data_IF_008294032454
#
_entry.id   IF_008294032454
#
_cell.length_a   1.000
_cell.length_b   1.000
_cell.length_c   1.000
_cell.angle_alpha   90.00
_cell.angle_beta   90.00
_cell.angle_gamma   90.00
#
_symmetry.space_group_name_H-M   'P 1'
#
loop_
_entity.id
_entity.type
_entity.pdbx_description
1 polymer ?
#
# COMPACT_ATOMS: atom_id res chain seq x y z
N UNK A 1 -18.26 -0.67 1.59
CA UNK A 1 -16.69 -0.98 1.17
C UNK A 1 -15.78 -1.12 2.21
N UNK A 2 -15.25 -2.29 2.08
CA UNK A 2 -13.88 -2.65 3.00
C UNK A 2 -12.95 -1.25 3.32
N UNK A 3 -12.39 -1.24 3.98
CA UNK A 3 -11.54 0.45 5.15
C UNK A 3 -10.47 0.23 4.06
N UNK A 4 -9.81 -0.72 3.54
CA UNK A 4 -8.62 -0.79 3.17
C UNK A 4 -8.86 -0.65 2.05
N UNK A 5 -9.79 -1.20 1.00
CA UNK A 5 -9.42 -0.49 -0.51
C UNK A 5 -9.83 1.06 -0.44
N UNK A 6 -10.96 1.54 0.67
CA UNK A 6 -10.45 3.23 0.31
C UNK A 6 -9.02 3.95 1.06
N UNK A 7 -7.95 3.07 2.04
CA UNK A 7 -7.28 3.87 2.39
C UNK A 7 -5.98 3.62 0.89
N UNK A 8 -6.11 2.26 0.09
CA UNK A 8 -5.21 2.46 -0.76
C UNK A 8 -5.79 3.56 -2.58
N UNK A 9 -7.17 3.92 -2.17
CA UNK A 9 -7.55 4.63 -2.95
C UNK A 9 -7.46 5.98 -2.77
N UNK A 10 -7.35 6.19 -1.45
CA UNK A 10 -6.57 7.50 -1.17
C UNK A 10 -5.16 7.59 -0.98
N UNK A 11 -4.18 6.43 -0.90
CA UNK A 11 -2.82 6.85 -1.49
C UNK A 11 -2.78 6.78 -2.71
N UNK A 12 -3.53 6.31 -3.89
CA UNK A 12 -3.35 6.94 -5.03
C UNK A 12 -3.51 7.94 -5.43
N UNK A 13 -4.92 8.46 -4.64
CA UNK A 13 -5.32 9.93 -5.06
C UNK A 13 -3.97 10.97 -4.46
N UNK A 14 -2.93 10.54 -3.49
CA UNK A 14 -2.40 11.65 -2.90
C UNK A 14 -1.07 11.33 -3.82
N UNK A 15 -0.93 10.18 -4.28
CA UNK A 15 0.43 10.28 -5.12
C UNK A 15 0.43 11.28 -6.40
N UNK A 16 -1.17 10.79 -6.92
CA UNK A 16 -1.02 11.82 -8.44
C UNK A 16 -1.05 13.62 -7.76
N UNK A 17 -1.20 14.01 -7.13
CA UNK A 17 -1.12 15.15 -6.32
C UNK A 17 -0.22 15.46 -6.11
N UNK A 18 1.03 14.51 -5.78
CA UNK A 18 2.32 15.01 -5.27
C UNK A 18 3.36 15.34 -6.62
N UNK A 19 4.46 16.14 -6.26
CA UNK A 19 5.49 16.44 -6.75
C UNK A 19 6.44 15.37 -6.97
N UNK A 20 6.11 14.21 -6.38
CA UNK A 20 7.09 13.51 -7.04
C UNK A 20 7.60 12.78 -8.27
N UNK A 21 8.68 12.42 -8.75
CA UNK A 21 9.16 12.62 -9.65
C UNK A 21 8.49 11.46 -10.75
N UNK A 22 8.44 11.56 -11.85
CA UNK A 22 7.21 10.85 -12.62
C UNK A 22 7.98 9.64 -12.55
N UNK A 23 8.85 8.56 -12.86
CA UNK A 23 9.43 7.54 -12.33
C UNK A 23 8.92 6.26 -11.19
N UNK A 24 9.66 7.35 -9.91
CA UNK A 24 9.41 7.58 -8.80
C UNK A 24 7.57 6.49 -8.42
N UNK A 25 6.69 7.78 -9.10
CA UNK A 25 5.42 7.97 -8.86
C UNK A 25 4.95 6.45 -9.38
N UNK A 26 5.38 6.22 -10.96
CA UNK A 26 4.81 5.30 -11.28
C UNK A 26 4.87 3.76 -10.48
N UNK A 27 6.49 3.58 -10.30
CA UNK A 27 6.93 2.42 -9.35
C UNK A 27 5.93 2.20 -7.83
N UNK A 28 5.56 3.28 -6.89
CA UNK A 28 4.48 3.25 -6.35
C UNK A 28 3.39 2.92 -6.85
N UNK A 29 2.62 3.72 -7.60
CA UNK A 29 1.63 3.30 -8.28
C UNK A 29 1.12 2.13 -8.53
N UNK A 30 1.99 1.22 -9.21
CA UNK A 30 1.69 -0.36 -10.08
C UNK A 30 2.10 -0.99 -8.65
N UNK A 31 2.92 -0.74 -7.53
CA UNK A 31 2.96 -1.92 -6.18
C UNK A 31 1.00 -1.20 -5.34
N UNK A 32 0.75 0.03 -5.32
CA UNK A 32 -0.54 0.36 -4.09
C UNK A 32 -1.85 -0.54 -5.42
N UNK A 33 -1.36 -0.58 -6.95
CA UNK A 33 -2.51 -1.27 -7.81
C UNK A 33 -2.08 -2.60 -7.37
N UNK A 34 -1.13 -3.61 -7.07
CA UNK A 34 -0.87 -4.76 -6.94
C UNK A 34 -1.76 -5.27 -5.51
N UNK A 35 -1.25 -4.19 -4.94
CA UNK A 35 -2.62 -4.47 -3.41
C UNK A 35 -3.72 -4.58 -3.61
N UNK A 36 -4.14 -2.99 -4.55
CA UNK A 36 -5.86 -3.65 -4.68
C UNK A 36 -6.09 -4.37 -4.99
N UNK A 37 -5.64 -5.13 -6.14
CA UNK A 37 -5.48 -6.43 -6.62
C UNK A 37 -5.60 -7.38 -6.05
N UNK A 38 -4.74 -8.07 -4.90
CA UNK A 38 -4.72 -8.84 -4.59
C UNK A 38 -5.73 -8.37 -3.00
N UNK A 39 -6.12 -7.97 -2.50
CA UNK A 39 -7.28 -7.54 -1.73
C UNK A 39 -8.75 -7.82 -2.58
N UNK A 40 -9.00 -7.67 -4.10
CA UNK A 40 -10.21 -7.99 -4.83
C UNK A 40 -10.28 -9.71 -5.10
N UNK A 41 -8.98 -9.97 -5.35
CA UNK A 41 -8.81 -11.74 -6.11
C UNK A 41 -9.13 -12.41 -5.07
N UNK A 42 -8.34 -12.09 -3.37
CA UNK A 42 -8.80 -13.08 -2.44
C UNK A 42 -10.02 -13.27 -1.77
N UNK A 43 -10.60 -14.33 -1.83
CA UNK A 43 -11.59 -14.45 -0.68
C UNK A 43 -10.94 -14.93 0.55
N UNK A 44 -9.73 -13.64 0.71
CA UNK A 44 -9.24 -13.98 2.07
C UNK A 44 -10.18 -13.62 3.19
N UNK A 45 -10.21 -14.68 3.51
CA UNK A 45 -11.42 -15.28 4.91
C UNK A 45 -10.71 -14.03 6.19
N UNK A 46 -12.38 -13.51 6.37
CA UNK A 46 -11.68 -12.79 7.15
C UNK A 46 -11.01 -12.66 8.60
N UNK A 47 -10.93 -14.08 9.01
CA UNK A 47 -9.76 -14.07 9.92
C UNK A 47 -8.66 -13.63 9.85
N UNK A 48 -7.69 -14.08 8.32
CA UNK A 48 -6.99 -13.61 7.85
C UNK A 48 -6.21 -12.41 8.11
N UNK A 49 -7.12 -11.08 7.77
CA UNK A 49 -6.88 -9.91 7.64
C UNK A 49 -6.92 -9.45 9.52
N UNK A 50 -8.02 -10.52 10.44
CA UNK A 50 -7.84 -10.02 11.57
C UNK A 50 -6.33 -10.46 12.09
N UNK A 51 -5.26 -10.99 11.86
CA UNK A 51 -4.38 -11.77 12.06
C UNK A 51 -3.03 -11.36 11.56
N UNK A 52 -3.07 -10.65 10.22
CA UNK A 52 -1.89 -10.76 9.82
C UNK A 52 -1.59 -9.46 9.03
N UNK A 53 -2.78 -8.44 8.70
CA UNK A 53 -3.15 -7.37 8.16
C UNK A 53 -4.02 -6.05 8.69
N UNK A 54 -3.54 -5.87 10.26
CA UNK A 54 -4.78 -4.37 10.85
C UNK A 54 -4.59 -3.57 10.04
N UNK A 55 -6.15 -3.03 10.47
CA UNK A 55 -6.50 -1.81 9.87
C UNK A 55 -5.51 -0.65 10.31
N UNK A 56 -4.62 -0.37 11.38
CA UNK A 56 -3.71 0.06 11.67
C UNK A 56 -2.20 -0.36 10.92
N UNK A 57 -2.03 -1.36 10.20
CA UNK A 57 -1.14 -1.35 9.01
C UNK A 57 -1.19 -0.26 7.96
N UNK A 58 -2.10 -0.57 7.11
CA UNK A 58 -2.93 0.79 6.19
C UNK A 58 -3.16 1.84 6.61
N UNK A 59 -3.47 1.99 7.77
CA UNK A 59 -3.54 3.23 8.08
C UNK A 59 -2.58 3.99 8.23
N UNK A 60 -1.23 3.22 9.08
CA UNK A 60 0.13 3.86 9.19
C UNK A 60 0.64 3.85 7.33
N UNK A 61 0.14 2.64 6.55
CA UNK A 61 0.83 3.01 5.03
C UNK A 61 -0.05 4.62 4.73
N UNK A 62 -0.69 4.93 5.16
CA UNK A 62 -1.48 6.34 4.48
C UNK A 62 -0.90 7.55 5.14
N UNK A 63 -0.79 7.05 6.85
CA UNK A 63 -0.15 8.47 7.14
C UNK A 63 2.00 8.82 6.35
N UNK A 64 2.56 7.64 6.44
CA UNK A 64 3.59 8.00 5.57
C UNK A 64 3.53 8.17 4.01
N UNK A 65 2.43 7.66 3.11
CA UNK A 65 1.65 8.35 2.26
C UNK A 65 1.39 9.65 2.56
N UNK A 66 0.57 10.43 2.98
CA UNK A 66 0.71 11.76 3.38
C UNK A 66 1.86 12.54 3.37
N UNK A 67 2.63 11.74 4.67
CA UNK A 67 4.34 12.95 4.44
C UNK A 67 4.86 13.02 3.16
N UNK A 68 5.11 11.96 2.64
CA UNK A 68 6.23 12.06 0.94
C UNK A 68 5.91 12.80 0.14
N UNK A 69 4.20 12.33 0.23
CA UNK A 69 3.17 13.59 -1.17
C UNK A 69 2.96 14.72 -0.87
N UNK A 70 2.73 15.43 1.12
CA UNK A 70 2.54 16.35 1.10
C UNK A 70 3.93 17.34 1.42
N UNK A 71 4.55 16.44 2.27
CA UNK A 71 6.50 17.21 2.27
C UNK A 71 7.02 17.59 1.41
N UNK A 72 8.53 18.10 1.53
CA UNK A 72 9.32 17.54 0.84
C UNK A 72 10.03 16.48 0.63
N UNK A 73 9.99 16.56 -0.94
CA UNK A 73 10.13 14.86 -0.96
C UNK A 73 11.76 14.30 -0.41
N UNK A 74 11.89 13.30 0.48
CA UNK A 74 12.91 12.90 1.00
C UNK A 74 13.10 11.58 0.56
N UNK A 75 14.42 11.13 0.16
CA UNK A 75 14.86 9.98 -0.85
C UNK A 75 14.68 9.07 0.26
N UNK A 76 15.04 8.94 1.61
CA UNK A 76 15.12 7.79 2.26
C UNK A 76 13.85 7.46 2.76
N UNK A 77 13.01 8.30 3.31
CA UNK A 77 11.28 7.64 3.65
C UNK A 77 10.92 7.66 2.55
N UNK A 78 11.02 7.62 0.64
CA UNK A 78 10.47 6.73 -0.22
C UNK A 78 11.20 5.43 0.02
N UNK A 79 12.31 5.52 0.25
CA UNK A 79 12.71 3.96 0.29
C UNK A 79 12.69 2.91 1.52
N UNK A 80 11.88 3.60 2.42
CA UNK A 80 11.28 2.67 3.42
C UNK A 80 9.65 2.82 3.61
N UNK A 81 9.10 3.62 2.51
CA UNK A 81 7.88 3.46 2.03
C UNK A 81 7.71 1.99 1.07
N UNK A 82 8.48 2.04 0.21
CA UNK A 82 8.52 1.38 -0.67
C UNK A 82 9.02 -0.13 -0.12
N UNK A 83 9.86 -0.16 0.84
CA UNK A 83 10.11 -1.51 1.72
C UNK A 83 8.95 -1.84 2.24
N UNK A 84 8.29 -1.45 2.97
CA UNK A 84 6.66 -1.38 3.82
C UNK A 84 6.01 -1.92 3.05
N UNK A 85 5.77 -1.11 1.80
CA UNK A 85 4.54 -1.65 0.46
C UNK A 85 4.96 -2.78 0.24
N UNK A 86 6.30 -3.49 -0.22
CA UNK A 86 7.35 -4.73 -0.72
C UNK A 86 6.89 -5.47 0.63
N UNK A 87 7.06 -5.60 1.57
CA UNK A 87 6.30 -6.30 2.86
C UNK A 87 4.87 -6.49 2.85
N UNK A 88 3.91 -5.74 2.65
CA UNK A 88 2.93 -6.26 2.48
C UNK A 88 2.43 -6.84 1.63
N UNK A 89 2.44 -6.46 0.09
CA UNK A 89 2.20 -7.20 -1.14
C UNK A 89 2.92 -8.71 -0.74
N UNK A 90 4.20 -8.84 0.31
CA UNK A 90 4.40 -10.41 0.41
C UNK A 90 3.72 -11.22 1.12
N UNK A 91 2.86 -10.66 2.34
CA UNK A 91 2.35 -11.27 3.63
C UNK A 91 0.70 -11.37 2.46
N UNK A 92 0.03 -10.48 1.98
CA UNK A 92 -0.44 -10.40 0.77
C UNK A 92 -1.19 -11.45 -0.15
N UNK A 93 -0.17 -11.89 -0.50
CA UNK A 93 0.53 -12.40 -1.86
C UNK A 93 1.13 -13.93 -1.36
N UNK A 94 1.79 -14.17 0.03
CA UNK A 94 2.23 -15.08 0.32
C UNK A 94 1.79 -16.38 0.83
N UNK A 95 -0.06 -16.47 0.38
CA UNK A 95 -1.05 -17.82 0.65
C UNK A 95 -1.17 -18.83 -0.16
N UNK A 96 -0.56 -18.46 -1.71
CA UNK A 96 -1.29 -18.88 -2.64
C UNK A 96 0.00 -20.30 -3.43
N UNK A 97 0.60 -20.68 -2.43
CA UNK A 97 2.02 -21.84 -2.46
C UNK A 97 1.96 -23.11 -1.41
N UNK A 98 1.04 -23.01 -0.71
CA UNK A 98 0.93 -24.17 0.30
C UNK A 98 -0.35 -24.59 0.27
N UNK A 99 -0.82 -25.18 -1.03
CA UNK A 99 -1.63 -26.82 -0.90
C UNK A 99 -2.00 -27.44 -2.47
#
# INVERSE_FOLDING_TARGET
MDHQYSIINQCLQLLKQSDMPTIKKLRVEIQLIQMKRLLLNDNLSSEMMRGCCGEDVFEGLLGQMRRICGGGYEGEALTDLMERIGGMLNILGGDHVAH
#
